data_IF_716158947059
#
_entry.id   IF_716158947059
#
_cell.length_a   1.000
_cell.length_b   1.000
_cell.length_c   1.000
_cell.angle_alpha   90.00
_cell.angle_beta   90.00
_cell.angle_gamma   90.00
#
_symmetry.space_group_name_H-M   'P 1'
#
loop_
_entity.id
_entity.type
_entity.pdbx_description
1 polymer ?
#
# COMPACT_ATOMS: atom_id res chain seq x y z
N UNK A 1 -20.49 -14.35 -6.43
CA UNK A 1 -20.60 -14.19 -5.13
C UNK A 1 -19.69 -15.13 -4.10
N UNK A 2 -19.19 -16.11 -4.24
CA UNK A 2 -18.82 -17.40 -3.51
C UNK A 2 -16.81 -17.16 -3.59
N UNK A 3 -16.67 -16.31 -3.24
CA UNK A 3 -14.71 -16.20 -3.64
C UNK A 3 -15.39 -16.10 -1.93
N UNK A 4 -14.08 -17.22 -1.37
CA UNK A 4 -13.53 -17.17 -0.10
C UNK A 4 -12.47 -16.11 -0.36
N UNK A 5 -12.72 -15.09 0.52
CA UNK A 5 -11.88 -13.92 0.80
C UNK A 5 -10.74 -14.47 2.12
N UNK A 6 -9.74 -14.86 1.45
CA UNK A 6 -8.76 -14.97 2.78
C UNK A 6 -8.18 -13.57 3.47
N UNK A 7 -8.40 -13.23 4.62
CA UNK A 7 -8.28 -12.53 5.42
C UNK A 7 -6.84 -12.93 6.25
N UNK A 8 -5.77 -12.16 6.52
CA UNK A 8 -4.44 -12.56 6.75
C UNK A 8 -4.03 -11.50 7.97
N UNK A 9 -5.09 -11.54 9.34
CA UNK A 9 -4.88 -10.61 10.32
C UNK A 9 -3.33 -10.28 10.78
N UNK A 10 -3.07 -11.48 10.66
CA UNK A 10 -1.45 -11.85 11.55
C UNK A 10 -0.52 -11.08 9.97
N UNK A 11 -0.64 -10.56 9.32
CA UNK A 11 0.13 -10.18 8.13
C UNK A 11 1.22 -11.21 7.79
N UNK A 12 1.14 -12.11 8.11
CA UNK A 12 1.95 -13.57 7.72
C UNK A 12 2.37 -13.03 6.53
N UNK A 13 1.53 -13.20 4.95
CA UNK A 13 2.18 -13.03 3.77
C UNK A 13 2.37 -11.72 3.07
N UNK A 14 2.05 -10.11 3.89
CA UNK A 14 2.94 -8.97 3.15
C UNK A 14 4.26 -9.52 3.91
N UNK A 15 5.00 -9.83 5.14
CA UNK A 15 6.56 -10.48 5.29
C UNK A 15 6.65 -11.25 4.27
N UNK A 16 5.81 -12.56 4.19
CA UNK A 16 6.53 -13.43 2.91
C UNK A 16 6.50 -12.72 1.52
N UNK A 17 6.12 -11.87 1.50
CA UNK A 17 6.30 -11.26 -0.15
C UNK A 17 6.82 -10.18 0.23
N UNK A 18 8.05 -9.92 1.05
CA UNK A 18 8.56 -8.62 1.36
C UNK A 18 8.49 -7.26 1.79
N UNK A 19 7.43 -7.40 2.09
CA UNK A 19 6.45 -5.90 2.51
C UNK A 19 6.30 -6.23 4.23
N UNK A 20 7.26 -5.36 4.87
CA UNK A 20 7.45 -5.49 6.43
C UNK A 20 6.47 -4.99 7.05
N UNK A 21 5.69 -5.15 7.87
CA UNK A 21 4.72 -4.28 9.00
C UNK A 21 5.32 -2.95 9.18
N UNK A 22 4.72 -1.43 8.22
CA UNK A 22 5.75 -0.65 8.49
C UNK A 22 5.29 0.30 10.03
N UNK A 23 6.11 0.46 10.89
CA UNK A 23 5.47 1.11 12.16
C UNK A 23 5.48 2.32 12.00
N UNK A 24 4.43 3.12 12.57
CA UNK A 24 4.50 4.59 12.32
C UNK A 24 4.69 4.87 14.11
N UNK A 25 5.96 6.18 13.97
CA UNK A 25 6.62 6.45 15.08
C UNK A 25 6.24 8.40 15.26
N UNK A 26 6.74 8.39 16.21
CA UNK A 26 6.63 10.39 16.54
C UNK A 26 7.95 11.07 15.36
N UNK A 27 8.99 10.26 15.71
CA UNK A 27 10.27 11.39 15.10
C UNK A 27 10.96 10.31 14.40
N UNK A 28 10.87 9.29 14.32
CA UNK A 28 12.02 8.02 13.87
C UNK A 28 11.33 7.32 12.77
N UNK A 29 12.34 7.70 11.20
CA UNK A 29 12.24 7.16 10.23
C UNK A 29 12.96 6.13 9.34
N UNK A 30 13.16 4.95 9.13
CA UNK A 30 14.18 3.77 9.30
C UNK A 30 13.18 2.84 8.35
N UNK A 31 12.66 3.52 7.06
CA UNK A 31 12.73 2.84 5.70
C UNK A 31 13.61 1.08 5.51
N UNK A 32 12.58 -0.16 5.75
CA UNK A 32 11.43 -0.03 5.37
C UNK A 32 10.54 -0.55 6.49
N UNK A 33 10.86 -0.28 7.72
CA UNK A 33 10.35 -1.03 8.92
C UNK A 33 9.65 0.37 9.90
N UNK A 34 10.17 1.52 9.81
CA UNK A 34 9.47 2.87 10.36
C UNK A 34 9.26 3.59 9.53
N UNK A 35 8.22 4.86 9.77
CA UNK A 35 8.36 6.01 9.05
C UNK A 35 7.60 7.14 10.51
N UNK A 36 8.17 7.94 10.73
CA UNK A 36 7.69 9.23 11.57
C UNK A 36 6.28 9.83 11.21
N UNK A 37 5.25 10.07 11.91
CA UNK A 37 4.15 11.01 11.60
C UNK A 37 5.05 12.57 10.47
N UNK A 38 5.72 12.43 11.32
CA UNK A 38 6.60 13.71 10.41
C UNK A 38 6.69 13.55 8.77
N UNK A 39 7.74 12.39 8.47
CA UNK A 39 7.93 11.92 7.18
C UNK A 39 6.20 11.84 6.49
N UNK A 40 5.49 10.77 7.36
CA UNK A 40 3.61 10.97 6.51
C UNK A 40 3.49 12.03 6.42
N UNK A 41 3.21 13.76 7.17
CA UNK A 41 2.99 14.71 6.44
C UNK A 41 3.59 15.49 5.61
N UNK A 42 4.92 15.37 5.69
CA UNK A 42 5.44 15.72 4.20
C UNK A 42 5.13 14.88 3.17
N UNK A 43 4.77 14.14 2.84
CA UNK A 43 4.53 12.96 1.66
C UNK A 43 3.61 14.35 0.67
N UNK A 44 3.38 13.45 -0.19
CA UNK A 44 2.12 14.25 -1.29
C UNK A 44 1.89 13.76 -2.31
N UNK A 45 0.20 13.04 -2.10
CA UNK A 45 -0.44 12.01 -2.86
C UNK A 45 -1.06 12.96 -4.13
N UNK A 46 -0.84 12.53 -5.28
CA UNK A 46 -2.40 13.10 -6.26
C UNK A 46 -2.64 11.92 -6.68
N UNK A 47 -3.57 12.10 -6.59
CA UNK A 47 -4.79 11.05 -7.84
C UNK A 47 -5.76 11.83 -8.24
N UNK A 48 -5.19 12.61 -9.70
CA UNK A 48 -6.22 12.95 -10.59
C UNK A 48 -7.57 12.45 -10.71
N UNK A 49 -8.67 13.34 -10.65
CA UNK A 49 -10.16 12.65 -10.41
C UNK A 49 -10.75 12.32 -9.43
N UNK A 50 -9.94 12.14 -8.37
CA UNK A 50 -10.05 11.49 -7.30
C UNK A 50 -9.85 12.69 -6.11
N UNK A 51 -8.65 13.28 -5.90
CA UNK A 51 -8.42 14.38 -5.42
C UNK A 51 -8.00 15.79 -6.19
N UNK A 52 -8.33 16.79 -5.39
CA UNK A 52 -8.41 18.51 -6.10
C UNK A 52 -7.13 18.88 -5.67
N UNK A 53 -5.86 17.94 -5.61
CA UNK A 53 -4.64 18.22 -5.70
C UNK A 53 -3.68 17.53 -4.92
N UNK A 54 -2.25 17.68 -5.14
CA UNK A 54 -1.27 17.25 -4.35
C UNK A 54 -1.75 17.20 -2.87
N UNK A 55 -1.20 16.39 -2.09
CA UNK A 55 -1.73 16.61 -0.46
C UNK A 55 -1.47 15.46 0.47
N UNK A 56 -1.22 15.31 1.45
CA UNK A 56 -0.59 14.30 2.44
C UNK A 56 -1.71 13.19 2.80
N UNK A 57 -1.08 11.92 3.23
CA UNK A 57 -1.99 11.26 3.02
C UNK A 57 -2.83 11.05 3.97
N UNK A 58 -3.32 11.65 5.50
CA UNK A 58 -3.85 11.80 5.99
C UNK A 58 -5.25 12.33 5.66
N UNK A 59 -4.92 13.84 4.95
CA UNK A 59 -5.96 14.93 4.37
C UNK A 59 -6.63 14.03 3.22
N UNK A 60 -6.09 13.35 2.72
CA UNK A 60 -5.81 12.64 1.26
C UNK A 60 -7.30 11.22 1.68
N UNK A 61 -6.98 10.45 3.19
CA UNK A 61 -7.80 9.45 3.28
C UNK A 61 -9.35 10.00 3.83
N UNK A 62 -9.11 11.36 4.65
CA UNK A 62 -10.49 11.34 5.04
C UNK A 62 -11.32 12.33 3.62
N UNK A 63 -10.46 12.88 2.96
CA UNK A 63 -11.42 13.14 1.38
C UNK A 63 -11.75 11.64 0.50
N UNK A 64 -11.04 11.04 0.40
CA UNK A 64 -11.48 9.73 -0.25
C UNK A 64 -13.02 9.40 0.96
N UNK A 65 -12.22 8.83 1.74
CA UNK A 65 -12.90 8.25 2.87
C UNK A 65 -14.73 9.01 2.87
N UNK A 66 -14.68 10.31 3.18
CA UNK A 66 -16.09 11.21 2.72
C UNK A 66 -16.76 10.60 1.61
N UNK A 67 -15.73 10.61 0.26
CA UNK A 67 -16.40 10.69 -1.11
C UNK A 67 -17.09 8.97 -1.42
N UNK A 68 -16.31 8.33 -0.53
CA UNK A 68 -16.61 6.60 -1.06
C UNK A 68 -17.98 6.39 0.30
N UNK A 69 -18.24 7.40 1.15
CA UNK A 69 -19.51 6.77 2.67
C UNK A 69 -18.57 5.91 3.28
N UNK A 70 -17.08 6.10 3.27
CA UNK A 70 -16.66 4.84 4.15
C UNK A 70 -17.04 5.33 5.38
N UNK A 71 -17.55 4.33 6.73
CA UNK A 71 -17.99 4.76 8.22
C UNK A 71 -16.81 3.60 8.69
N UNK A 72 -15.58 4.66 10.09
CA UNK A 72 -14.61 3.94 10.51
C UNK A 72 -15.57 3.15 11.45
N UNK A 73 -15.14 1.68 11.70
CA UNK A 73 -15.84 0.16 12.09
C UNK A 73 -14.77 0.26 13.62
N UNK A 74 -15.24 -0.88 14.53
CA UNK A 74 -14.53 -0.84 15.55
C UNK A 74 -13.22 -1.83 15.24
N UNK A 75 -13.37 -2.60 13.90
CA UNK A 75 -12.64 -3.71 13.86
C UNK A 75 -11.18 -2.50 13.20
N UNK A 76 -11.75 -1.16 12.38
CA UNK A 76 -10.30 -0.43 11.82
C UNK A 76 -9.62 0.22 13.23
N UNK A 77 -10.77 0.46 14.14
CA UNK A 77 -9.75 1.25 15.14
C UNK A 77 -9.05 -0.01 15.79
N UNK A 78 -9.39 -0.95 16.20
CA UNK A 78 -8.35 -1.85 16.52
C UNK A 78 -6.85 -2.39 15.83
N UNK A 79 -7.46 -2.28 13.98
CA UNK A 79 -6.14 -2.62 13.33
C UNK A 79 -5.15 -1.11 13.47
N UNK A 80 -5.88 -0.09 13.42
CA UNK A 80 -4.82 1.52 13.87
C UNK A 80 -4.32 1.54 15.02
N UNK A 81 -5.11 0.67 16.59
CA UNK A 81 -4.07 0.66 18.05
C UNK A 81 -3.25 -0.20 17.37
N UNK A 82 -2.78 -1.09 16.62
CA UNK A 82 -1.94 -2.06 16.80
C UNK A 82 -0.56 -0.80 16.22
N UNK A 83 -0.50 -0.01 15.85
CA UNK A 83 0.41 1.05 15.21
C UNK A 83 1.21 0.66 13.80
N UNK A 84 0.29 -0.28 13.37
CA UNK A 84 1.44 -0.99 12.21
C UNK A 84 0.56 -0.81 10.79
N UNK A 85 1.07 -0.16 9.86
CA UNK A 85 0.60 0.51 8.69
C UNK A 85 0.99 -0.97 7.75
N UNK A 86 0.49 -0.75 6.50
CA UNK A 86 -0.01 -2.07 5.46
C UNK A 86 0.87 -1.68 4.17
N UNK A 87 2.35 -2.30 4.20
CA UNK A 87 2.57 -1.37 2.65
C UNK A 87 1.93 -2.29 1.36
N UNK A 88 2.00 -2.13 0.70
CA UNK A 88 0.74 -2.83 -1.29
C UNK A 88 1.92 -3.07 -1.79
N UNK A 89 1.86 -4.15 -2.41
CA UNK A 89 2.36 -5.00 -3.16
C UNK A 89 1.86 -5.59 -4.25
N UNK A 90 2.33 -5.20 -5.74
CA UNK A 90 0.95 -6.08 -6.54
C UNK A 90 2.47 -7.17 -7.59
N UNK A 91 2.36 -8.19 -7.65
CA UNK A 91 3.20 -9.24 -8.01
C UNK A 91 2.27 -9.67 -9.31
N UNK A 92 3.03 -10.17 -10.04
CA UNK A 92 2.69 -11.28 -11.57
C UNK A 92 3.15 -12.04 -11.38
N UNK A 93 2.29 -13.47 -11.22
CA UNK A 93 2.72 -15.04 -10.86
C UNK A 93 2.48 -15.41 -12.33
N UNK A 94 4.03 -16.83 -12.80
CA UNK A 94 3.68 -17.23 -14.18
C UNK A 94 2.71 -18.52 -13.71
N UNK A 95 2.43 -19.59 -14.76
CA UNK A 95 1.54 -21.00 -14.45
C UNK A 95 2.29 -21.81 -13.29
N UNK A 96 3.08 -21.66 -12.73
CA UNK A 96 4.19 -22.32 -11.99
C UNK A 96 4.27 -21.84 -10.29
N UNK A 97 3.16 -20.98 -10.40
CA UNK A 97 2.79 -20.09 -9.10
C UNK A 97 4.85 -19.01 -8.77
N UNK A 98 5.51 -18.76 -9.89
CA UNK A 98 6.46 -18.09 -9.71
C UNK A 98 6.46 -16.55 -9.87
N UNK A 99 6.70 -15.93 -8.99
CA UNK A 99 6.72 -14.42 -9.06
C UNK A 99 7.80 -14.09 -10.39
N UNK A 100 6.97 -13.14 -11.23
CA UNK A 100 8.15 -13.00 -12.80
C UNK A 100 8.17 -11.72 -12.79
N UNK A 101 7.31 -10.43 -11.93
CA UNK A 101 7.51 -9.10 -12.00
C UNK A 101 6.88 -8.78 -10.42
N UNK A 102 7.17 -7.58 -9.63
CA UNK A 102 6.78 -7.27 -8.46
C UNK A 102 7.25 -5.48 -8.62
N UNK A 103 5.69 -4.88 -7.87
CA UNK A 103 5.92 -3.35 -7.65
C UNK A 103 5.61 -3.23 -6.16
N UNK A 104 6.51 -2.81 -5.63
CA UNK A 104 5.91 -3.02 -4.27
C UNK A 104 6.05 -1.18 -3.44
N UNK A 105 5.77 -1.07 -2.50
CA UNK A 105 5.74 0.26 -1.78
C UNK A 105 6.93 0.76 -1.12
N UNK A 106 8.57 -0.48 -1.24
CA UNK A 106 9.26 -0.59 -0.32
C UNK A 106 11.03 0.38 -1.12
N UNK A 107 10.83 0.02 -2.42
CA UNK A 107 11.84 0.62 -2.96
C UNK A 107 12.23 1.91 -2.93
N UNK A 108 13.77 2.21 -3.24
CA UNK A 108 14.12 3.72 -3.07
C UNK A 108 13.54 4.55 -1.89
N UNK A 109 13.08 4.04 -0.93
CA UNK A 109 13.08 4.50 0.17
C UNK A 109 11.44 5.28 0.16
N UNK A 110 10.31 4.19 -0.19
CA UNK A 110 9.08 4.07 -0.12
C UNK A 110 8.39 5.24 -1.88
N UNK A 111 9.54 5.62 -2.76
CA UNK A 111 9.08 5.83 -3.72
C UNK A 111 7.69 5.94 -4.49
N UNK A 112 7.08 4.65 -4.43
CA UNK A 112 5.80 3.77 -4.84
C UNK A 112 5.18 3.98 -4.12
N UNK A 113 4.91 4.74 -2.55
CA UNK A 113 4.16 5.14 -1.75
C UNK A 113 2.54 5.32 -2.47
N UNK A 114 1.43 4.91 -2.05
CA UNK A 114 0.44 5.51 -2.71
C UNK A 114 0.32 5.54 -4.22
N UNK A 115 1.20 4.81 -4.70
CA UNK A 115 1.48 4.53 -6.80
C UNK A 115 0.79 3.50 -6.57
N UNK A 116 0.35 3.40 -8.12
CA UNK A 116 0.14 2.31 -9.11
C UNK A 116 0.69 1.91 -9.73
N UNK A 117 1.19 1.04 -10.76
CA UNK A 117 2.45 0.99 -11.40
C UNK A 117 0.84 1.45 -12.91
N UNK A 118 1.84 2.04 -14.04
CA UNK A 118 1.37 2.94 -15.05
C UNK A 118 0.50 1.37 -15.69
N UNK A 119 -0.39 1.77 -16.64
CA UNK A 119 -0.60 0.51 -17.77
C UNK A 119 0.18 0.38 -18.20
N UNK A 120 1.20 0.88 -18.72
CA UNK A 120 2.19 0.52 -19.95
C UNK A 120 3.17 -0.42 -18.92
N UNK A 121 3.51 -0.06 -18.03
CA UNK A 121 4.42 -0.65 -17.16
C UNK A 121 4.07 -2.23 -16.94
N UNK A 122 2.71 -2.29 -16.23
CA UNK A 122 1.81 -3.59 -16.17
C UNK A 122 2.26 -4.43 -17.25
N UNK A 123 1.65 -3.93 -18.77
CA UNK A 123 1.47 -4.51 -19.99
C UNK A 123 2.69 -4.94 -20.42
N UNK A 124 3.96 -4.05 -19.89
CA UNK A 124 5.09 -4.82 -20.59
C UNK A 124 5.49 -5.66 -19.75
N UNK A 125 5.31 -5.66 -18.17
CA UNK A 125 5.55 -7.08 -17.25
C UNK A 125 4.84 -8.29 -17.89
N UNK A 126 3.36 -7.87 -18.03
CA UNK A 126 2.59 -9.22 -18.50
C UNK A 126 3.23 -9.86 -19.99
N UNK A 127 4.03 -8.66 -20.82
CA UNK A 127 3.94 -9.84 -22.03
C UNK A 127 5.12 -10.47 -21.53
N UNK A 128 6.65 -10.27 -20.72
CA UNK A 128 7.31 -10.70 -20.35
C UNK A 128 7.20 -12.20 -19.92
N UNK A 129 6.42 -11.97 -19.08
CA UNK A 129 5.78 -13.22 -18.21
C UNK A 129 5.13 -14.36 -19.04
N UNK A 130 3.92 -13.65 -20.09
CA UNK A 130 3.70 -15.13 -20.87
C UNK A 130 4.29 -15.86 -22.09
N UNK A 131 5.89 -15.14 -22.46
CA UNK A 131 6.98 -15.91 -23.06
C UNK A 131 7.61 -17.48 -22.21
#
# INVERSE_FOLDING_TARGET
PNLLAASDPERASHRAFGLPNLEFTQDETNWPYKVSMAAVKDMRIDIPGELPGPMDPIAAGEILGKKDHYEMTEADEQMMATGHGQLVGQFLLDRQGIVRWSFTEVPEGGRYMFAAPSPQELMSAVSQVAQ
#
